data_IF_230537914554
#
_entry.id   IF_230537914554
#
_cell.length_a   1.000
_cell.length_b   1.000
_cell.length_c   1.000
_cell.angle_alpha   90.00
_cell.angle_beta   90.00
_cell.angle_gamma   90.00
#
_symmetry.space_group_name_H-M   'P 1'
#
loop_
_entity.id
_entity.type
_entity.pdbx_description
1 polymer ?
#
# COMPACT_ATOMS: atom_id res chain seq x y z
N UNK A 1 6.20 31.31 -14.18
CA UNK A 1 7.13 30.90 -12.96
C UNK A 1 5.80 30.76 -12.40
N UNK A 2 5.23 29.15 -12.17
CA UNK A 2 4.04 29.30 -11.64
C UNK A 2 4.77 28.56 -10.41
N UNK A 3 4.23 29.17 -9.44
CA UNK A 3 4.56 28.45 -7.86
C UNK A 3 3.69 27.07 -7.50
N UNK A 4 4.87 26.65 -7.60
CA UNK A 4 4.77 25.05 -7.56
C UNK A 4 4.10 24.74 -5.93
N UNK A 5 3.11 24.52 -5.52
CA UNK A 5 2.60 24.23 -4.11
C UNK A 5 3.42 23.18 -3.22
N UNK A 6 4.00 23.41 -1.90
CA UNK A 6 4.74 22.83 -1.56
C UNK A 6 4.18 21.24 -1.12
N UNK A 7 5.50 20.44 -1.35
CA UNK A 7 4.51 18.50 -1.09
C UNK A 7 4.59 18.60 0.00
N UNK A 8 3.65 17.42 0.70
CA UNK A 8 3.57 17.06 1.49
C UNK A 8 4.77 16.39 2.33
N UNK A 9 5.79 16.17 1.59
CA UNK A 9 7.04 15.30 1.79
C UNK A 9 8.12 16.45 2.39
N UNK A 10 7.90 18.06 1.46
CA UNK A 10 8.42 18.80 1.92
C UNK A 10 8.31 19.81 3.46
N UNK A 11 7.38 19.50 3.33
CA UNK A 11 6.37 20.22 5.09
C UNK A 11 7.18 18.81 6.07
N UNK A 12 7.31 17.82 5.52
CA UNK A 12 7.64 16.72 6.59
C UNK A 12 9.22 16.46 6.83
N UNK A 13 9.48 17.07 5.91
CA UNK A 13 11.06 17.16 5.78
C UNK A 13 11.37 18.86 7.09
N UNK A 14 10.63 19.68 6.74
CA UNK A 14 10.60 20.93 7.18
C UNK A 14 10.35 21.20 8.86
N UNK A 15 9.55 20.23 8.76
CA UNK A 15 9.14 20.41 10.45
C UNK A 15 10.05 18.87 10.98
N UNK A 16 10.85 18.13 10.30
CA UNK A 16 11.68 16.87 11.09
C UNK A 16 12.84 17.77 11.10
N UNK A 17 13.20 18.95 10.64
CA UNK A 17 14.70 20.38 10.50
C UNK A 17 14.19 20.89 12.10
N UNK A 18 13.02 21.58 11.89
CA UNK A 18 12.52 21.99 13.54
C UNK A 18 12.23 21.25 14.44
N UNK A 19 12.05 20.23 14.60
CA UNK A 19 12.16 19.57 15.63
C UNK A 19 13.54 19.24 16.55
N UNK A 20 14.43 19.28 15.75
CA UNK A 20 15.93 18.78 15.91
C UNK A 20 16.60 19.87 16.06
N UNK A 21 16.22 21.20 15.47
CA UNK A 21 16.80 22.39 15.72
C UNK A 21 16.02 22.49 17.54
N UNK A 22 14.90 22.34 17.82
CA UNK A 22 14.16 22.69 18.81
C UNK A 22 15.14 22.16 19.75
N UNK A 23 15.42 20.96 19.76
CA UNK A 23 16.46 19.87 20.71
C UNK A 23 17.70 20.31 20.52
N UNK A 24 18.23 21.01 19.54
CA UNK A 24 19.62 21.97 19.43
C UNK A 24 19.90 23.13 20.65
N UNK A 25 18.66 23.77 19.88
CA UNK A 25 18.92 25.27 20.82
C UNK A 25 18.27 24.94 22.12
N UNK A 26 17.27 24.00 22.77
CA UNK A 26 16.39 23.93 24.00
C UNK A 26 18.02 23.64 24.78
N UNK A 27 18.94 22.71 24.33
CA UNK A 27 20.14 22.08 24.88
C UNK A 27 21.34 22.85 25.28
N UNK A 28 21.38 23.80 24.03
CA UNK A 28 22.37 24.93 24.00
C UNK A 28 21.70 26.06 25.25
N UNK A 29 20.32 26.53 25.26
CA UNK A 29 19.46 27.06 26.57
C UNK A 29 20.51 26.26 27.92
N UNK A 30 20.27 25.15 27.67
CA UNK A 30 20.49 24.33 29.61
C UNK A 30 21.97 24.64 29.51
N UNK A 31 22.82 24.45 28.65
CA UNK A 31 23.80 24.98 29.08
C UNK A 31 24.48 26.53 29.51
N UNK A 32 23.92 27.44 28.64
CA UNK A 32 24.01 28.31 29.18
C UNK A 32 23.25 29.18 30.11
N UNK A 33 22.41 28.65 30.70
CA UNK A 33 21.51 28.28 32.03
C UNK A 33 22.74 27.95 33.05
N UNK A 34 23.03 26.92 32.78
CA UNK A 34 24.47 26.22 34.00
C UNK A 34 25.42 26.80 33.51
N UNK A 35 25.96 27.45 32.76
CA UNK A 35 27.03 28.07 33.11
C UNK A 35 26.59 29.46 34.02
N UNK A 36 25.31 30.54 33.55
CA UNK A 36 25.45 30.72 34.18
C UNK A 36 25.05 30.77 35.70
N UNK A 37 24.65 29.63 35.97
CA UNK A 37 24.53 29.29 37.58
C UNK A 37 25.99 29.32 37.90
N UNK A 38 26.63 28.64 37.66
CA UNK A 38 28.47 28.19 38.23
C UNK A 38 28.88 29.08 38.54
N UNK A 39 28.74 29.98 36.84
CA UNK A 39 30.01 31.77 37.17
C UNK A 39 28.49 33.01 36.83
N UNK A 40 28.07 32.87 37.91
CA UNK A 40 27.38 34.28 37.68
C UNK A 40 28.32 35.31 37.50
N UNK A 41 28.62 35.98 36.16
CA UNK A 41 28.99 37.00 35.93
C UNK A 41 28.38 38.76 36.69
N UNK A 42 29.38 40.12 36.38
CA UNK A 42 29.07 40.50 37.41
C UNK A 42 28.44 41.79 37.16
N UNK A 43 26.84 41.86 36.01
CA UNK A 43 26.38 42.29 35.62
C UNK A 43 24.74 42.53 36.93
N UNK A 44 24.57 41.58 37.29
CA UNK A 44 23.96 41.61 38.82
C UNK A 44 24.05 41.28 39.92
N UNK A 45 23.21 41.43 40.72
CA UNK A 45 23.79 40.27 42.02
C UNK A 45 23.52 38.90 41.79
N UNK A 46 24.71 37.94 42.30
CA UNK A 46 25.07 36.48 41.84
C UNK A 46 23.82 35.49 42.08
N UNK A 47 22.51 36.58 43.79
CA UNK A 47 21.08 35.70 43.66
C UNK A 47 20.18 35.81 42.27
N UNK A 48 20.24 36.88 41.89
CA UNK A 48 19.26 36.86 40.60
C UNK A 48 19.83 37.20 39.30
N UNK A 49 21.20 36.62 38.91
CA UNK A 49 22.08 35.98 38.34
C UNK A 49 21.67 34.23 37.46
N UNK A 50 21.72 33.97 38.77
CA UNK A 50 21.26 32.77 39.24
C UNK A 50 19.80 32.22 39.03
N UNK A 51 19.17 33.15 39.82
CA UNK A 51 17.20 32.79 39.11
C UNK A 51 17.11 33.16 37.72
N UNK A 52 18.14 33.77 37.36
CA UNK A 52 18.13 34.20 35.78
C UNK A 52 18.64 32.75 34.69
N UNK A 53 19.26 32.59 35.29
CA UNK A 53 19.88 31.05 34.82
C UNK A 53 19.40 30.16 35.15
N UNK A 54 18.52 29.96 35.99
CA UNK A 54 17.45 28.91 36.58
C UNK A 54 16.02 28.87 35.66
N UNK A 55 15.67 29.91 35.23
CA UNK A 55 14.81 30.16 33.96
C UNK A 55 15.74 29.87 32.64
N UNK A 56 16.25 30.23 32.19
CA UNK A 56 16.71 29.82 31.13
C UNK A 56 16.74 27.94 31.08
N UNK A 57 17.05 28.13 31.96
CA UNK A 57 17.17 26.13 32.02
C UNK A 57 15.74 25.66 32.31
N UNK A 58 14.67 25.83 32.79
CA UNK A 58 13.27 25.78 32.46
C UNK A 58 13.33 26.07 31.40
N UNK A 59 13.24 27.15 30.69
CA UNK A 59 12.94 27.21 29.10
C UNK A 59 13.61 26.29 28.19
N UNK A 60 14.69 26.05 28.59
CA UNK A 60 15.59 24.59 27.82
C UNK A 60 14.65 23.25 27.49
N UNK A 61 14.72 22.98 28.97
CA UNK A 61 13.86 22.03 29.45
C UNK A 61 12.71 21.83 28.99
N UNK A 62 11.32 22.95 28.96
CA UNK A 62 10.60 22.97 28.29
C UNK A 62 10.57 22.97 26.83
N UNK A 63 11.60 23.29 26.46
CA UNK A 63 11.88 23.18 24.76
C UNK A 63 12.16 22.04 24.35
N UNK A 64 13.66 21.32 25.09
CA UNK A 64 13.55 19.98 24.67
C UNK A 64 12.15 19.03 24.81
N UNK A 65 11.48 19.12 25.68
CA UNK A 65 10.39 18.51 26.21
C UNK A 65 9.30 18.64 25.23
N UNK A 66 9.43 19.87 24.13
CA UNK A 66 8.15 19.56 23.67
C UNK A 66 9.05 19.04 21.91
N UNK A 67 9.97 19.38 21.84
CA UNK A 67 10.86 18.96 20.51
C UNK A 67 10.51 16.97 20.89
N UNK A 68 11.21 16.63 21.95
CA UNK A 68 10.68 15.20 21.84
C UNK A 68 9.23 14.38 22.29
N UNK A 69 8.52 15.33 22.39
CA UNK A 69 6.88 15.13 22.67
C UNK A 69 7.02 15.10 21.25
N UNK A 70 7.01 15.74 20.37
CA UNK A 70 6.91 15.75 18.71
C UNK A 70 6.90 14.81 18.06
N UNK A 71 8.33 14.76 18.19
CA UNK A 71 8.81 13.61 17.51
C UNK A 71 8.75 12.50 17.65
N UNK A 72 7.92 11.82 19.39
CA UNK A 72 7.25 10.19 19.97
C UNK A 72 6.02 10.52 19.56
N UNK A 73 5.48 11.41 19.54
CA UNK A 73 4.22 11.57 18.95
C UNK A 73 4.29 11.24 16.85
N UNK A 74 4.90 11.43 16.53
CA UNK A 74 5.11 11.17 15.19
C UNK A 74 5.49 9.70 15.05
N UNK A 75 6.70 9.07 15.89
CA UNK A 75 6.95 7.91 15.72
C UNK A 75 6.08 6.98 16.50
N UNK A 76 4.78 7.37 17.06
CA UNK A 76 3.68 6.50 17.55
C UNK A 76 3.14 6.45 16.60
N UNK A 77 2.68 7.87 15.76
CA UNK A 77 1.88 7.95 14.40
C UNK A 77 2.16 6.90 13.58
N UNK A 78 3.73 7.27 13.11
CA UNK A 78 4.13 6.13 12.06
C UNK A 78 4.31 4.73 12.47
N UNK A 79 4.10 4.47 13.83
CA UNK A 79 4.32 2.81 14.14
C UNK A 79 2.71 2.20 14.41
N UNK A 80 1.74 3.49 14.68
CA UNK A 80 0.13 2.85 14.81
C UNK A 80 -0.09 2.70 13.36
N UNK A 81 0.23 2.93 12.47
CA UNK A 81 0.14 2.65 11.07
C UNK A 81 -1.47 3.69 10.54
N UNK A 82 -1.56 5.01 11.03
CA UNK A 82 -2.56 5.95 10.63
C UNK A 82 -2.06 6.50 9.81
N UNK A 83 -2.15 5.52 8.31
CA UNK A 83 -2.14 5.51 6.76
C UNK A 83 -2.59 7.13 6.65
N UNK A 84 -2.16 8.28 6.14
CA UNK A 84 -2.38 9.44 5.98
C UNK A 84 -2.75 8.66 4.40
N UNK A 85 -3.75 9.34 3.36
CA UNK A 85 -4.14 8.60 1.93
C UNK A 85 -3.25 9.20 1.35
N UNK A 86 -2.22 9.78 1.45
CA UNK A 86 -0.81 9.50 0.63
C UNK A 86 0.55 9.52 0.75
N UNK A 87 1.11 8.07 0.17
CA UNK A 87 2.43 7.84 -0.12
C UNK A 87 3.24 7.98 0.53
N UNK A 88 3.28 6.66 1.05
CA UNK A 88 4.80 5.85 0.60
C UNK A 88 4.09 4.50 1.20
N UNK A 89 4.07 3.88 0.61
CA UNK A 89 3.53 1.74 0.71
C UNK A 89 5.40 1.68 0.95
N UNK A 90 5.11 1.40 1.92
CA UNK A 90 6.51 0.76 2.73
C UNK A 90 6.42 -0.61 1.95
N UNK A 91 6.73 -1.13 0.87
CA UNK A 91 6.90 -1.99 0.07
C UNK A 91 7.68 -3.33 1.00
N UNK A 92 6.37 -4.41 1.03
CA UNK A 92 7.03 -5.42 2.07
C UNK A 92 8.23 -6.47 1.60
N UNK A 93 9.36 -5.86 1.70
CA UNK A 93 10.49 -6.35 0.82
C UNK A 93 10.76 -8.20 1.08
N UNK A 94 9.90 -8.66 2.51
CA UNK A 94 9.63 -9.85 2.70
C UNK A 94 8.49 -10.58 1.64
N UNK A 95 7.13 -9.84 1.33
CA UNK A 95 6.51 -10.58 0.65
C UNK A 95 6.75 -9.93 -0.93
N UNK A 96 7.78 -9.11 -1.20
CA UNK A 96 8.26 -8.98 -2.35
C UNK A 96 9.50 -9.96 -2.29
N UNK A 97 9.87 -10.51 -1.69
CA UNK A 97 11.18 -11.53 -1.86
C UNK A 97 10.43 -12.68 -2.19
N UNK A 98 9.05 -13.11 -1.27
CA UNK A 98 8.45 -14.16 -1.69
C UNK A 98 7.37 -14.05 -2.64
N UNK A 99 7.28 -13.22 -3.21
CA UNK A 99 6.96 -12.34 -4.85
C UNK A 99 7.99 -12.49 -5.66
N UNK A 100 9.30 -12.38 -5.28
CA UNK A 100 10.33 -12.99 -6.28
C UNK A 100 10.58 -14.51 -6.62
N UNK A 101 10.32 -15.32 -5.14
CA UNK A 101 10.51 -16.75 -5.10
C UNK A 101 10.04 -17.68 -6.27
N UNK A 102 8.82 -17.65 -6.11
CA UNK A 102 7.63 -18.34 -6.53
C UNK A 102 6.48 -17.70 -7.50
N UNK A 103 7.41 -16.98 -8.69
CA UNK A 103 6.87 -17.02 -9.95
C UNK A 103 5.44 -17.91 -10.67
N UNK A 104 5.64 -18.91 -10.45
CA UNK A 104 4.61 -19.88 -10.73
C UNK A 104 3.53 -19.62 -10.01
N UNK A 105 3.68 -19.33 -8.69
CA UNK A 105 2.29 -19.51 -7.58
C UNK A 105 1.94 -17.98 -7.80
N UNK A 106 2.10 -17.09 -8.34
CA UNK A 106 1.25 -15.79 -8.13
C UNK A 106 0.33 -15.79 -9.30
N UNK A 107 0.06 -16.55 -10.46
CA UNK A 107 -1.04 -16.76 -10.80
C UNK A 107 -1.87 -17.36 -10.25
N UNK A 108 -1.77 -17.92 -9.21
CA UNK A 108 -2.64 -18.29 -8.47
C UNK A 108 -3.35 -17.37 -7.17
N UNK A 109 -2.86 -16.49 -6.74
CA UNK A 109 -2.90 -15.53 -6.55
C UNK A 109 -4.12 -14.36 -6.54
N UNK A 110 -3.28 -14.46 -8.12
CA UNK A 110 -4.58 -13.47 -9.11
C UNK A 110 -5.90 -14.07 -8.97
N UNK A 111 -5.68 -15.32 -9.91
CA UNK A 111 -6.72 -16.76 -9.94
C UNK A 111 -7.66 -16.24 -8.56
N UNK A 112 -7.84 -16.55 -7.69
CA UNK A 112 -8.08 -16.72 -6.32
C UNK A 112 -8.76 -14.86 -5.69
N UNK A 113 -7.75 -13.99 -6.55
CA UNK A 113 -8.28 -12.28 -6.21
C UNK A 113 -9.18 -12.25 -7.19
N UNK A 114 -9.32 -12.44 -8.71
CA UNK A 114 -10.47 -12.37 -9.23
C UNK A 114 -11.75 -13.78 -9.17
N UNK A 115 -11.23 -14.89 -8.35
CA UNK A 115 -12.28 -15.27 -8.21
C UNK A 115 -13.49 -14.78 -7.11
N UNK A 116 -12.76 -14.39 -6.09
CA UNK A 116 -13.56 -13.21 -4.68
C UNK A 116 -14.51 -12.51 -5.69
N UNK A 117 -13.85 -11.49 -6.70
CA UNK A 117 -14.36 -10.55 -7.68
C UNK A 117 -15.56 -10.46 -8.08
N UNK A 118 -15.83 -12.06 -8.72
CA UNK A 118 -16.74 -12.89 -9.83
C UNK A 118 -17.64 -13.31 -8.34
N UNK A 119 -17.11 -13.45 -7.50
CA UNK A 119 -18.58 -14.62 -6.57
C UNK A 119 -19.63 -13.80 -6.48
N UNK A 120 -19.91 -12.33 -6.91
CA UNK A 120 -20.99 -12.03 -6.44
C UNK A 120 -21.47 -11.57 -8.21
N UNK A 121 -21.36 -11.90 -8.97
CA UNK A 121 -21.51 -12.21 -10.30
C UNK A 121 -21.56 -10.47 -10.93
N UNK A 122 -21.20 -9.90 -10.48
CA UNK A 122 -20.65 -8.57 -10.99
C UNK A 122 -19.46 -7.86 -10.59
N UNK A 123 -18.36 -7.46 -11.75
CA UNK A 123 -16.78 -6.62 -11.39
C UNK A 123 -16.84 -5.37 -11.52
N UNK A 124 -17.49 -4.53 -10.24
CA UNK A 124 -17.37 -3.12 -10.14
C UNK A 124 -16.36 -2.65 -10.91
N UNK A 125 -16.18 -1.34 -10.87
CA UNK A 125 -15.16 -0.39 -11.69
C UNK A 125 -13.48 -0.52 -10.72
N UNK A 126 -14.18 -0.04 -9.25
CA UNK A 126 -13.14 -0.07 -8.29
C UNK A 126 -12.24 -1.47 -7.95
N UNK A 127 -13.07 -2.67 -7.88
CA UNK A 127 -12.61 -3.81 -8.18
C UNK A 127 -11.52 -4.55 -9.31
N UNK A 128 -12.32 -4.02 -10.40
CA UNK A 128 -11.49 -4.05 -11.86
C UNK A 128 -9.82 -3.28 -11.87
N UNK A 129 -10.24 -2.18 -11.35
CA UNK A 129 -8.81 -1.25 -10.64
C UNK A 129 -7.70 -1.77 -10.11
N UNK A 130 -8.62 -2.03 -8.82
CA UNK A 130 -7.93 -2.74 -7.76
C UNK A 130 -6.64 -4.13 -7.94
N UNK A 131 -7.48 -5.06 -9.27
CA UNK A 131 -7.17 -6.54 -9.94
C UNK A 131 -6.17 -6.09 -10.95
N UNK A 132 -6.19 -4.99 -11.53
CA UNK A 132 -5.49 -4.47 -12.69
C UNK A 132 -4.01 -4.05 -12.36
N UNK A 133 -4.23 -3.03 -10.39
CA UNK A 133 -3.29 -2.46 -9.93
C UNK A 133 -2.23 -4.21 -9.31
N UNK A 134 -2.93 -4.97 -9.24
CA UNK A 134 -2.00 -6.48 -8.30
C UNK A 134 -1.71 -7.04 -10.06
N UNK A 135 -2.00 -7.17 -11.03
CA UNK A 135 -1.49 -7.87 -12.23
C UNK A 135 -0.14 -7.05 -12.45
N UNK A 136 -0.64 -5.69 -12.18
CA UNK A 136 0.99 -4.51 -12.43
C UNK A 136 1.98 -4.93 -11.57
N UNK A 137 1.48 -5.20 -9.85
CA UNK A 137 2.09 -5.58 -9.05
C UNK A 137 3.18 -6.93 -9.18
N UNK A 138 2.36 -7.55 -9.72
CA UNK A 138 2.65 -9.07 -9.75
C UNK A 138 3.41 -9.35 -11.23
N UNK A 139 3.70 -7.89 -11.62
CA UNK A 139 4.58 -7.88 -13.69
C UNK A 139 3.90 -9.12 -14.16
N UNK A 140 2.60 -9.50 -14.42
CA UNK A 140 1.92 -10.51 -14.88
C UNK A 140 1.48 -9.81 -16.22
N UNK A 141 1.88 -10.01 -17.19
CA UNK A 141 1.34 -9.23 -18.23
C UNK A 141 -0.39 -8.88 -18.69
N UNK A 142 -0.31 -7.79 -19.52
CA UNK A 142 -1.96 -7.80 -19.39
C UNK A 142 -2.88 -8.94 -20.06
N UNK A 143 -2.04 -9.55 -20.79
CA UNK A 143 -2.93 -11.09 -21.73
C UNK A 143 -2.93 -11.78 -20.81
N UNK A 144 -2.15 -12.25 -19.52
CA UNK A 144 -1.78 -13.52 -19.19
C UNK A 144 -2.43 -13.42 -18.20
N UNK A 145 -2.69 -12.09 -17.60
CA UNK A 145 -3.81 -11.68 -16.90
C UNK A 145 -5.08 -11.87 -16.79
N UNK A 146 -5.59 -11.47 -18.08
CA UNK A 146 -6.99 -11.80 -18.80
C UNK A 146 -7.32 -12.94 -19.10
N UNK A 147 -6.19 -14.20 -19.33
CA UNK A 147 -6.33 -15.24 -19.22
C UNK A 147 -6.86 -16.53 -17.75
N UNK A 148 -5.97 -15.71 -16.98
CA UNK A 148 -6.47 -15.76 -15.68
C UNK A 148 -8.00 -15.36 -15.06
N UNK A 149 -8.33 -14.15 -15.82
CA UNK A 149 -9.40 -13.46 -15.74
C UNK A 149 -10.70 -14.68 -16.49
N UNK A 150 -10.28 -14.89 -17.45
CA UNK A 150 -11.45 -15.83 -17.96
C UNK A 150 -11.50 -17.25 -17.47
N UNK A 151 -10.49 -17.52 -16.54
CA UNK A 151 -10.79 -18.97 -15.85
C UNK A 151 -11.71 -18.67 -14.49
N UNK A 152 -11.02 -17.32 -13.89
CA UNK A 152 -11.62 -17.34 -12.58
C UNK A 152 -13.11 -17.18 -12.75
N UNK A 153 -13.50 -16.25 -13.75
CA UNK A 153 -14.96 -16.03 -14.06
C UNK A 153 -15.65 -17.42 -14.62
N UNK A 154 -14.97 -18.20 -15.32
CA UNK A 154 -15.54 -19.40 -15.67
C UNK A 154 -15.92 -20.68 -13.71
N UNK A 155 -14.51 -20.66 -13.21
CA UNK A 155 -14.32 -21.33 -11.80
C UNK A 155 -16.00 -20.65 -11.17
N UNK A 156 -15.69 -19.39 -10.87
CA UNK A 156 -17.21 -18.48 -10.18
C UNK A 156 -18.45 -18.96 -10.81
N UNK A 157 -18.20 -18.58 -12.26
CA UNK A 157 -19.85 -19.73 -12.90
C UNK A 157 -20.24 -20.77 -12.50
N UNK A 158 -19.11 -22.04 -12.49
CA UNK A 158 -19.81 -23.15 -12.26
C UNK A 158 -19.75 -23.74 -10.53
N UNK A 159 -19.50 -22.92 -9.67
CA UNK A 159 -19.30 -22.97 -8.32
C UNK A 159 -21.09 -23.38 -7.87
N UNK A 160 -21.34 -22.81 -8.54
CA UNK A 160 -23.19 -22.39 -7.92
C UNK A 160 -24.22 -23.84 -9.17
N UNK A 161 -23.30 -23.76 -10.26
CA UNK A 161 -23.83 -24.76 -11.00
C UNK A 161 -24.83 -24.29 -11.97
N UNK A 162 -24.52 -23.11 -12.14
CA UNK A 162 -25.98 -22.53 -13.37
C UNK A 162 -25.13 -20.91 -13.67
N UNK A 163 -24.31 -21.11 -15.19
CA UNK A 163 -24.14 -19.63 -15.64
C UNK A 163 -25.26 -19.25 -16.45
N UNK A 164 -25.24 -17.90 -15.30
CA UNK A 164 -26.05 -16.58 -15.81
C UNK A 164 -25.75 -16.41 -16.90
N UNK A 165 -26.85 -15.11 -17.52
CA UNK A 165 -26.21 -14.31 -18.58
C UNK A 165 -25.33 -13.56 -18.30
N UNK A 166 -25.39 -12.36 -17.11
CA UNK A 166 -24.73 -11.85 -16.37
C UNK A 166 -23.02 -12.33 -16.88
N UNK A 167 -22.89 -13.29 -15.80
CA UNK A 167 -21.64 -14.23 -16.10
C UNK A 167 -21.12 -14.67 -16.97
N UNK A 168 -21.93 -15.56 -17.88
CA UNK A 168 -21.51 -15.18 -19.84
C UNK A 168 -20.98 -13.95 -20.63
N UNK A 169 -21.70 -12.69 -20.27
CA UNK A 169 -21.22 -11.77 -20.67
C UNK A 169 -19.86 -11.12 -19.83
N UNK A 170 -19.53 -11.09 -18.60
CA UNK A 170 -18.35 -11.07 -18.14
C UNK A 170 -17.29 -12.10 -18.77
N UNK A 171 -17.15 -12.97 -18.86
CA UNK A 171 -16.66 -14.06 -19.21
C UNK A 171 -16.31 -13.48 -20.74
N UNK A 172 -17.50 -13.56 -21.55
CA UNK A 172 -17.24 -12.89 -22.99
C UNK A 172 -16.00 -11.45 -22.86
N UNK A 173 -16.44 -10.94 -22.25
CA UNK A 173 -15.51 -9.28 -22.04
C UNK A 173 -14.02 -9.69 -21.47
N UNK A 174 -13.84 -11.34 -20.78
CA UNK A 174 -12.18 -11.41 -20.44
C UNK A 174 -11.62 -11.98 -21.29
N UNK A 175 -12.42 -13.26 -22.31
CA UNK A 175 -12.11 -13.49 -23.72
C UNK A 175 -12.00 -12.69 -24.81
N UNK A 176 -12.36 -11.42 -25.16
CA UNK A 176 -11.93 -10.24 -26.01
C UNK A 176 -10.65 -9.97 -25.35
N UNK A 177 -10.55 -9.48 -24.48
CA UNK A 177 -9.15 -9.14 -23.84
C UNK A 177 -8.11 -10.32 -23.48
N UNK A 178 -8.32 -11.52 -23.25
CA UNK A 178 -7.15 -12.75 -23.65
C UNK A 178 -7.09 -12.53 -24.91
N UNK A 179 -7.88 -12.20 -26.20
CA UNK A 179 -7.76 -12.44 -27.81
C UNK A 179 -7.40 -13.62 -28.25
N UNK A 180 -8.23 -14.79 -27.79
CA UNK A 180 -8.87 -15.52 -27.83
C UNK A 180 -9.35 -15.97 -29.13
N UNK A 181 -8.93 -17.16 -29.85
CA UNK A 181 -9.45 -17.05 -31.20
C UNK A 181 -11.01 -17.22 -31.61
N UNK A 182 -11.76 -17.25 -32.12
CA UNK A 182 -13.12 -17.73 -32.15
C UNK A 182 -13.76 -19.46 -31.83
N UNK A 183 -13.02 -19.94 -32.25
CA UNK A 183 -12.61 -21.43 -32.06
C UNK A 183 -12.62 -21.87 -30.82
N UNK A 184 -11.73 -21.23 -29.97
CA UNK A 184 -11.19 -21.35 -28.71
C UNK A 184 -12.60 -20.74 -27.39
N UNK A 185 -12.82 -19.48 -27.88
CA UNK A 185 -14.82 -18.86 -27.33
C UNK A 185 -15.75 -19.80 -27.87
N UNK A 186 -15.99 -20.26 -28.75
CA UNK A 186 -16.68 -21.51 -28.92
C UNK A 186 -17.04 -22.57 -28.14
N UNK A 187 -15.29 -22.75 -27.85
CA UNK A 187 -15.51 -24.20 -26.96
C UNK A 187 -15.48 -24.23 -25.53
N UNK A 188 -15.43 -23.04 -25.25
CA UNK A 188 -15.72 -22.58 -23.94
C UNK A 188 -16.93 -22.31 -23.56
N UNK A 189 -17.43 -21.83 -24.62
CA UNK A 189 -19.20 -21.57 -24.43
C UNK A 189 -19.80 -23.11 -24.89
N UNK A 190 -19.62 -23.89 -24.94
CA UNK A 190 -20.17 -25.07 -25.32
C UNK A 190 -19.40 -25.90 -23.91
N UNK A 191 -19.22 -25.92 -23.23
CA UNK A 191 -18.73 -26.47 -21.64
C UNK A 191 -19.08 -26.24 -20.49
N UNK A 192 -20.05 -24.21 -21.53
CA UNK A 192 -20.73 -23.75 -19.95
C UNK A 192 -21.93 -24.23 -20.53
N UNK A 193 -22.26 -24.42 -20.99
CA UNK A 193 -23.27 -25.14 -21.63
C UNK A 193 -24.24 -25.94 -20.59
N UNK A 194 -23.89 -26.52 -20.16
CA UNK A 194 -24.01 -27.78 -19.23
C UNK A 194 -24.25 -27.45 -17.66
N UNK A 195 -23.18 -26.15 -17.56
CA UNK A 195 -23.03 -25.90 -16.24
C UNK A 195 -22.78 -26.50 -15.49
N UNK A 196 -22.05 -27.50 -15.97
CA UNK A 196 -21.20 -28.31 -15.04
C UNK A 196 -19.78 -28.91 -15.84
N UNK A 197 -18.23 -28.50 -15.18
CA UNK A 197 -17.00 -28.58 -16.04
C UNK A 197 -16.79 -29.82 -15.80
N UNK A 198 -16.47 -30.81 -16.45
CA UNK A 198 -16.08 -32.66 -16.55
C UNK A 198 -14.62 -32.83 -16.48
N UNK A 199 -13.71 -33.31 -16.18
CA UNK A 199 -12.27 -33.89 -16.19
C UNK A 199 -11.55 -33.44 -17.44
N UNK A 200 -12.35 -33.50 -18.27
CA UNK A 200 -12.30 -33.60 -19.77
C UNK A 200 -11.94 -32.26 -20.49
N UNK A 201 -13.19 -31.52 -19.73
CA UNK A 201 -13.52 -29.72 -19.88
C UNK A 201 -12.22 -29.44 -19.52
N UNK A 202 -11.90 -29.68 -18.32
CA UNK A 202 -10.75 -29.02 -17.21
C UNK A 202 -9.45 -29.26 -18.01
N UNK A 203 -9.28 -30.32 -18.40
CA UNK A 203 -8.15 -29.95 -18.99
C UNK A 203 -8.15 -29.75 -20.31
N UNK A 204 -9.07 -29.01 -21.17
CA UNK A 204 -9.32 -28.47 -22.40
C UNK A 204 -9.07 -27.06 -22.24
N UNK A 205 -9.78 -26.81 -21.09
CA UNK A 205 -9.90 -25.31 -20.10
C UNK A 205 -8.02 -25.21 -19.46
N UNK A 206 -7.62 -25.76 -19.10
CA UNK A 206 -6.06 -25.98 -18.77
C UNK A 206 -5.33 -25.76 -20.26
N UNK A 207 -5.65 -26.56 -21.14
CA UNK A 207 -4.78 -26.40 -22.54
C UNK A 207 -4.75 -25.05 -23.11
N UNK A 208 -6.20 -24.26 -23.67
CA UNK A 208 -6.32 -22.68 -23.66
C UNK A 208 -5.87 -21.40 -22.89
N UNK A 209 -6.06 -21.91 -21.90
CA UNK A 209 -6.09 -21.18 -20.41
C UNK A 209 -4.36 -20.94 -19.64
N UNK A 210 -4.10 -22.43 -19.44
CA UNK A 210 -3.27 -22.47 -18.49
C UNK A 210 -3.45 -23.34 -17.75
N UNK A 211 -2.32 -24.14 -17.14
CA UNK A 211 -2.40 -24.54 -15.91
C UNK A 211 -1.85 -23.97 -15.02
N UNK A 212 -2.80 -23.49 -13.49
CA UNK A 212 -2.82 -22.91 -12.70
C UNK A 212 -2.47 -24.07 -11.15
N UNK A 213 -2.63 -25.34 -11.23
CA UNK A 213 -2.60 -26.35 -10.19
C UNK A 213 -1.12 -25.98 -9.84
#
# INVERSE_FOLDING_TARGET
MTEDEPTLDDLADEKDVNDWLEMFWGSLLIVIGLNQLMHPGSLFAPATMQWLGSGVIALGIAWVGHGLKDMAVKEIRASLGVSSPTSKRIVDYGLIRDVLLHPDQYGKFLLEAYHRAYEDGVLTQDEHDELTLLSAALEIPPRQAARIATRAAINAAVDDGKVTTAELALIEGAMEVANLSEEECSKIREALEDGVIDDEEKKMLDEILGSFD
#
